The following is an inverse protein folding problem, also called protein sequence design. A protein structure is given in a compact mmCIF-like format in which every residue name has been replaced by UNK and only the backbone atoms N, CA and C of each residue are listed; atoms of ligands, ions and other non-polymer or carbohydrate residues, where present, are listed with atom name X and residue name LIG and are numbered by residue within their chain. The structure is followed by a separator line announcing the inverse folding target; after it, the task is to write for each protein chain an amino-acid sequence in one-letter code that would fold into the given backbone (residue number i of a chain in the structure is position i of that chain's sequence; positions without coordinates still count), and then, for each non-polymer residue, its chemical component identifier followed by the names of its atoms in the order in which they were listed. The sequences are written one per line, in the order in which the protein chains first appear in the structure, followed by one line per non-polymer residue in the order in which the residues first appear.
data_IF_758237254138
#
_entry.id   IF_758237254138
#
_cell.length_a   1.000
_cell.length_b   1.000
_cell.length_c   1.000
_cell.angle_alpha   90.00
_cell.angle_beta   90.00
_cell.angle_gamma   90.00
#
_symmetry.space_group_name_H-M   'P 1'
#
loop_
_entity.id
_entity.type
_entity.pdbx_description
1 polymer ?
#
# COMPACT_ATOMS: atom_id res chain seq x y z
N UNK A 1 -15.70 16.41 11.76
CA UNK A 1 -15.96 14.51 11.76
C UNK A 1 -14.96 13.86 11.73
N UNK A 2 -14.23 14.21 12.04
CA UNK A 2 -12.98 13.19 12.44
C UNK A 2 -12.66 12.73 13.56
N UNK A 3 -13.08 13.31 14.47
CA UNK A 3 -13.39 12.92 15.95
C UNK A 3 -14.90 12.39 16.19
N UNK A 4 -15.49 11.59 14.98
CA UNK A 4 -16.30 10.52 15.37
C UNK A 4 -15.80 9.13 14.91
N UNK A 5 -14.34 8.94 14.33
CA UNK A 5 -13.80 7.80 13.96
C UNK A 5 -13.01 8.02 15.15
N UNK A 6 -12.74 8.99 16.37
CA UNK A 6 -11.74 8.71 17.45
C UNK A 6 -10.33 9.56 17.08
N UNK A 7 -10.47 10.19 16.29
CA UNK A 7 -9.28 10.79 15.88
C UNK A 7 -9.57 12.58 16.26
N UNK A 8 -8.45 12.53 17.26
CA UNK A 8 -8.53 13.63 18.32
C UNK A 8 -7.64 14.53 17.64
N UNK A 9 -8.47 15.85 16.90
CA UNK A 9 -7.56 17.12 15.99
C UNK A 9 -8.07 17.97 16.72
N UNK A 10 -7.28 19.27 16.52
CA UNK A 10 -7.73 20.65 17.27
C UNK A 10 -8.52 21.29 16.36
N UNK A 11 -9.48 21.58 17.03
CA UNK A 11 -10.79 21.80 16.93
C UNK A 11 -10.90 23.15 16.20
N UNK A 12 -9.98 23.97 16.39
CA UNK A 12 -9.53 25.23 15.32
C UNK A 12 -8.10 24.87 14.25
N UNK A 13 -8.63 24.21 13.37
CA UNK A 13 -7.36 23.83 12.14
C UNK A 13 -7.04 25.84 11.43
N UNK A 14 -6.06 25.67 12.03
CA UNK A 14 -4.96 26.58 11.10
C UNK A 14 -5.25 26.88 9.74
N UNK A 15 -5.64 27.96 8.81
CA UNK A 15 -5.54 27.56 7.24
C UNK A 15 -4.41 28.48 7.08
N UNK A 16 -3.29 27.53 6.08
CA UNK A 16 -2.08 28.12 5.99
C UNK A 16 -2.52 29.24 4.89
N UNK A 17 -2.57 28.45 3.67
CA UNK A 17 -2.72 29.04 2.26
C UNK A 17 -4.05 28.62 1.53
N UNK A 18 -4.03 29.22 0.49
CA UNK A 18 -5.08 29.13 -0.42
C UNK A 18 -4.46 29.02 -2.05
N UNK A 19 -3.25 27.80 -2.27
CA UNK A 19 -2.71 28.11 -3.20
C UNK A 19 -3.84 27.84 -5.20
N UNK A 20 -3.62 28.76 -5.56
CA UNK A 20 -4.00 28.44 -7.28
C UNK A 20 -3.29 27.88 -8.30
N UNK A 21 -2.13 27.67 -8.11
CA UNK A 21 -1.26 27.24 -9.01
C UNK A 21 -0.28 26.24 -8.46
N UNK A 22 0.63 25.50 -9.12
CA UNK A 22 1.19 24.31 -8.70
C UNK A 22 2.53 25.11 -7.85
N UNK A 23 3.10 26.21 -8.72
CA UNK A 23 4.11 27.48 -7.96
C UNK A 23 3.82 27.84 -7.06
N UNK A 24 2.59 27.83 -6.57
CA UNK A 24 2.06 28.88 -5.06
C UNK A 24 2.21 27.31 -4.19
N UNK A 25 1.80 26.42 -4.80
CA UNK A 25 2.04 25.19 -3.39
C UNK A 25 3.49 25.07 -3.07
N UNK A 26 4.69 25.59 -4.23
CA UNK A 26 6.59 25.43 -3.65
C UNK A 26 6.28 26.23 -2.71
N UNK A 27 5.96 27.56 -2.72
CA UNK A 27 6.10 28.48 -1.99
C UNK A 27 5.27 28.66 -0.62
N UNK A 28 4.71 28.08 -0.89
CA UNK A 28 3.90 27.73 0.63
C UNK A 28 4.37 26.82 1.26
N UNK A 29 5.38 25.62 0.60
CA UNK A 29 5.98 24.49 1.28
C UNK A 29 6.59 25.18 1.95
N UNK A 30 7.59 26.04 1.25
CA UNK A 30 8.94 26.61 1.91
C UNK A 30 8.45 27.73 2.82
N UNK A 31 7.54 27.70 3.10
CA UNK A 31 7.13 28.78 4.24
C UNK A 31 6.74 28.68 5.17
N UNK A 32 6.07 27.08 5.27
CA UNK A 32 5.61 26.17 6.16
C UNK A 32 6.47 26.44 7.35
N UNK A 33 6.87 26.92 8.45
CA UNK A 33 6.91 26.32 9.25
C UNK A 33 6.41 25.08 10.06
N UNK A 34 6.97 24.03 10.51
CA UNK A 34 6.40 22.51 10.67
C UNK A 34 5.98 22.38 12.53
N UNK A 35 6.81 23.54 13.08
CA UNK A 35 6.90 23.65 14.29
C UNK A 35 5.58 23.43 15.34
N UNK A 36 5.58 22.36 15.77
CA UNK A 36 4.35 21.49 16.32
C UNK A 36 3.19 20.80 15.27
N UNK A 37 3.49 20.89 14.40
CA UNK A 37 2.32 20.35 13.62
C UNK A 37 2.40 18.97 12.98
N UNK A 38 1.46 18.20 12.55
CA UNK A 38 1.49 17.00 13.38
C UNK A 38 0.89 16.32 11.80
N UNK A 39 0.19 17.17 10.77
CA UNK A 39 -1.05 17.25 10.03
C UNK A 39 -1.22 18.62 8.76
N UNK A 40 -0.98 18.14 7.92
CA UNK A 40 -1.55 18.95 6.62
C UNK A 40 -2.92 18.15 5.86
N UNK A 41 -3.82 18.71 5.62
CA UNK A 41 -4.92 18.99 5.72
C UNK A 41 -5.27 19.51 3.55
N UNK A 42 -4.93 18.86 2.79
CA UNK A 42 -4.70 20.36 1.09
C UNK A 42 -5.87 19.39 0.28
N UNK A 43 -6.91 20.38 0.12
CA UNK A 43 -8.26 20.26 -0.94
C UNK A 43 -7.61 20.61 -1.99
N UNK A 44 -7.96 19.55 -2.74
CA UNK A 44 -7.29 19.81 -4.54
C UNK A 44 -8.85 20.27 -5.42
N UNK A 45 -9.10 21.16 -6.25
CA UNK A 45 -9.81 21.08 -6.91
C UNK A 45 -9.18 20.51 -8.63
N UNK A 46 -8.49 19.78 -8.48
CA UNK A 46 -7.78 19.03 -9.22
C UNK A 46 -8.24 17.33 -9.28
N UNK A 47 -8.10 16.71 -10.50
CA UNK A 47 -8.63 15.11 -10.18
C UNK A 47 -7.03 14.56 -10.90
N UNK A 48 -6.27 15.58 -11.43
CA UNK A 48 -4.90 15.12 -11.37
C UNK A 48 -4.35 14.72 -10.62
N UNK A 49 -3.37 13.29 -10.91
CA UNK A 49 -2.73 12.40 -10.11
C UNK A 49 -1.19 13.37 -9.46
N UNK A 50 -0.56 14.43 -10.95
CA UNK A 50 0.51 15.02 -10.91
C UNK A 50 0.47 15.79 -9.24
N UNK A 51 -0.24 16.49 -9.24
CA UNK A 51 -0.69 17.92 -8.36
C UNK A 51 -0.37 16.87 -6.70
N UNK A 52 -1.25 15.63 -6.86
CA UNK A 52 -1.49 15.00 -5.64
C UNK A 52 -0.03 14.62 -5.16
N UNK A 53 0.55 14.11 -5.96
CA UNK A 53 1.77 13.43 -5.95
C UNK A 53 2.91 14.06 -5.74
N UNK A 54 2.81 15.42 -6.26
CA UNK A 54 4.03 16.85 -6.15
C UNK A 54 3.77 17.16 -4.39
N UNK A 55 2.58 17.26 -4.14
CA UNK A 55 2.24 17.79 -2.57
C UNK A 55 2.00 16.58 -1.44
N UNK A 56 2.40 15.28 -1.61
CA UNK A 56 2.79 14.24 -1.14
C UNK A 56 4.13 14.01 -1.22
N UNK A 57 5.39 14.16 -2.43
CA UNK A 57 6.68 14.56 -2.39
C UNK A 57 7.11 15.73 -1.45
N UNK A 58 6.69 16.86 -1.70
CA UNK A 58 6.81 17.95 -0.33
C UNK A 58 6.89 17.30 0.66
N UNK A 59 6.02 16.99 0.87
CA UNK A 59 5.44 16.44 2.50
C UNK A 59 6.29 15.52 3.51
N UNK A 60 6.55 14.43 2.15
CA UNK A 60 7.62 13.22 2.65
C UNK A 60 8.96 13.63 2.56
N UNK A 61 9.20 14.34 1.75
CA UNK A 61 10.93 14.23 1.55
C UNK A 61 11.45 15.73 1.94
N UNK A 62 10.89 16.97 1.92
CA UNK A 62 10.93 18.16 2.35
C UNK A 62 10.41 18.68 3.72
N UNK A 63 9.99 18.43 3.81
CA UNK A 63 9.30 18.79 5.31
C UNK A 63 9.23 17.91 6.14
N UNK A 64 9.06 16.29 5.85
CA UNK A 64 8.90 15.93 6.75
C UNK A 64 7.23 15.92 8.05
N UNK A 65 6.34 16.04 7.35
CA UNK A 65 5.13 16.35 7.54
C UNK A 65 4.01 15.71 6.85
N UNK A 66 3.00 14.76 7.53
CA UNK A 66 1.76 14.01 7.10
C UNK A 66 1.37 14.72 6.64
N UNK A 67 1.12 14.66 5.27
CA UNK A 67 -0.03 15.05 4.25
C UNK A 67 -0.92 14.47 3.77
N UNK A 68 -2.12 14.93 3.68
CA UNK A 68 -3.37 14.17 3.31
C UNK A 68 -3.92 15.19 2.43
N UNK A 69 -4.30 14.45 0.98
CA UNK A 69 -4.89 15.18 0.06
C UNK A 69 -6.76 14.87 -0.27
N UNK A 70 -7.56 15.72 -0.08
CA UNK A 70 -9.01 15.17 -0.03
C UNK A 70 -9.66 16.21 -1.44
N UNK A 71 -10.36 15.48 -1.87
CA UNK A 71 -10.72 16.41 -3.51
C UNK A 71 -12.21 16.70 -3.25
N UNK A 72 -12.13 18.47 -3.51
CA UNK A 72 -12.93 19.58 -3.52
C UNK A 72 -14.38 18.64 -4.44
N UNK A 73 -13.99 18.14 -5.42
CA UNK A 73 -15.26 17.72 -5.95
C UNK A 73 -16.36 16.47 -4.94
N UNK A 74 -15.21 16.08 -4.74
CA UNK A 74 -15.86 14.91 -3.73
C UNK A 74 -16.59 15.65 -2.45
N UNK A 75 -15.87 16.43 -2.15
CA UNK A 75 -16.59 16.98 -0.83
C UNK A 75 -17.87 17.64 -0.87
N UNK A 76 -17.71 18.40 -2.10
CA UNK A 76 -19.11 20.02 -2.52
C UNK A 76 -20.10 18.66 -2.92
N UNK A 77 -19.82 18.08 -4.36
CA UNK A 77 -20.45 17.66 -5.43
C UNK A 77 -20.95 16.42 -4.93
N UNK A 78 -20.54 15.36 -3.88
CA UNK A 78 -20.94 14.32 -3.92
C UNK A 78 -21.63 14.23 -2.21
N UNK A 79 -22.24 15.12 -1.95
CA UNK A 79 -23.05 15.19 -0.24
C UNK A 79 -23.35 14.03 0.27
N UNK A 80 -23.93 13.03 -0.60
CA UNK A 80 -25.15 11.87 -0.19
C UNK A 80 -24.16 10.93 -0.03
N UNK A 81 -22.65 10.83 -0.29
CA UNK A 81 -21.53 9.31 0.18
C UNK A 81 -20.62 10.34 0.48
N UNK A 82 -20.77 12.21 0.99
CA UNK A 82 -19.42 12.52 1.90
C UNK A 82 -19.23 11.59 2.75
N UNK A 83 -20.28 11.08 3.71
CA UNK A 83 -19.76 9.90 4.88
C UNK A 83 -18.76 8.98 4.59
N UNK A 84 -18.97 8.26 3.37
CA UNK A 84 -18.29 7.54 2.80
C UNK A 84 -16.92 7.66 2.78
N UNK A 85 -17.21 9.00 1.70
CA UNK A 85 -15.91 9.93 1.86
C UNK A 85 -14.72 9.98 2.64
N UNK A 86 -15.55 10.38 3.65
CA UNK A 86 -14.53 11.22 4.94
C UNK A 86 -14.10 10.11 5.95
N UNK A 87 -15.07 8.86 5.52
CA UNK A 87 -14.56 7.60 6.83
C UNK A 87 -13.44 6.99 6.13
N UNK A 88 -13.25 6.80 4.61
CA UNK A 88 -11.80 6.21 4.13
C UNK A 88 -11.04 7.50 4.32
N UNK A 89 -11.57 8.67 4.23
CA UNK A 89 -10.10 9.35 4.52
C UNK A 89 -9.59 9.79 6.05
N UNK A 90 -10.85 9.53 6.95
CA UNK A 90 -10.32 9.11 8.39
C UNK A 90 -9.15 7.97 8.73
N UNK A 91 -9.57 6.61 8.18
CA UNK A 91 -9.04 5.60 7.93
C UNK A 91 -7.33 6.27 7.58
N UNK A 92 -7.01 6.37 6.55
CA UNK A 92 -5.79 6.90 5.67
C UNK A 92 -5.35 7.90 7.52
N UNK A 93 -5.68 9.19 7.52
CA UNK A 93 -5.26 9.51 8.45
C UNK A 93 -4.53 9.31 9.55
N UNK A 94 -5.70 8.57 10.61
CA UNK A 94 -5.28 8.10 11.45
C UNK A 94 -4.23 7.01 11.36
N UNK A 95 -3.72 6.10 10.02
CA UNK A 95 -2.93 5.25 9.90
C UNK A 95 -1.89 6.32 9.67
N UNK A 96 -1.12 7.67 9.39
CA UNK A 96 -0.76 7.65 8.89
C UNK A 96 0.11 8.71 10.31
N UNK A 97 -0.61 9.41 10.91
CA UNK A 97 -0.33 9.82 12.26
C UNK A 97 -0.26 8.46 13.47
N UNK A 98 -0.15 7.45 13.51
CA UNK A 98 0.39 6.52 13.84
C UNK A 98 -0.56 5.68 14.52
N UNK A 99 -2.11 5.92 14.28
CA UNK A 99 -3.01 4.98 14.97
C UNK A 99 -3.49 3.63 14.33
N UNK A 100 -4.38 3.30 14.80
CA UNK A 100 -4.46 1.56 14.43
C UNK A 100 -6.25 2.04 14.53
N UNK A 101 -6.09 1.03 13.12
CA UNK A 101 -8.09 1.18 12.60
C UNK A 101 -8.68 -0.07 13.14
N UNK A 102 -7.63 -1.47 13.18
CA UNK A 102 -8.23 -2.81 13.21
C UNK A 102 -7.68 -3.34 13.77
N UNK A 103 -7.72 -4.63 14.52
CA UNK A 103 -6.76 -5.61 15.19
C UNK A 103 -7.50 -6.74 14.54
N UNK A 104 -6.54 -7.88 14.12
CA UNK A 104 -7.30 -9.25 14.09
C UNK A 104 -6.53 -9.94 14.99
N UNK A 105 -7.22 -11.06 15.95
CA UNK A 105 -7.18 -11.77 16.29
C UNK A 105 -6.41 -13.09 15.66
N UNK A 106 -4.95 -13.41 15.60
CA UNK A 106 -4.57 -14.28 14.94
C UNK A 106 -5.20 -15.98 15.20
N UNK A 107 -4.98 -15.89 16.82
CA UNK A 107 -5.59 -16.93 17.39
C UNK A 107 -6.58 -17.83 16.95
N UNK A 108 -7.79 -17.15 16.56
CA UNK A 108 -9.14 -17.30 15.73
C UNK A 108 -8.49 -18.26 14.39
N UNK A 109 -7.64 -17.76 13.72
CA UNK A 109 -7.31 -18.20 12.82
C UNK A 109 -6.27 -19.54 12.58
N UNK A 110 -5.36 -19.36 14.11
CA UNK A 110 -4.19 -20.72 13.64
C UNK A 110 -3.66 -21.14 15.29
N UNK A 111 -4.77 -22.13 15.33
CA UNK A 111 -4.78 -22.79 16.19
C UNK A 111 -3.47 -23.25 17.05
N UNK A 112 -2.65 -23.21 16.11
CA UNK A 112 -1.23 -24.09 15.93
C UNK A 112 -0.23 -23.25 17.19
N UNK A 113 -0.42 -21.58 16.85
CA UNK A 113 0.33 -20.39 17.04
C UNK A 113 0.23 -20.25 19.14
N UNK A 114 1.04 -20.09 19.45
CA UNK A 114 1.28 -20.17 21.01
C UNK A 114 1.19 -18.22 21.49
N UNK A 115 1.03 -18.13 22.10
CA UNK A 115 0.91 -16.50 22.92
C UNK A 115 2.19 -15.81 22.88
N UNK A 116 3.71 -17.06 23.50
CA UNK A 116 4.55 -16.15 22.71
C UNK A 116 5.41 -16.20 21.78
N UNK A 117 4.54 -16.95 20.67
CA UNK A 117 5.33 -16.87 18.97
C UNK A 117 5.11 -15.23 18.60
N UNK A 118 6.00 -14.51 18.10
CA UNK A 118 6.35 -13.27 17.56
C UNK A 118 6.66 -13.55 15.97
N UNK A 119 5.86 -13.23 15.26
CA UNK A 119 5.37 -13.50 13.90
C UNK A 119 5.78 -11.97 13.01
N UNK A 120 6.59 -11.93 11.98
CA UNK A 120 6.77 -10.11 11.42
C UNK A 120 6.09 -11.03 9.83
N UNK A 121 5.41 -9.94 9.79
CA UNK A 121 4.78 -10.15 7.97
C UNK A 121 5.72 -9.02 6.95
N UNK A 122 5.92 -9.84 5.91
CA UNK A 122 6.71 -8.63 5.02
C UNK A 122 5.94 -9.00 3.49
N UNK A 123 5.18 -8.02 2.94
CA UNK A 123 5.00 -7.62 1.59
C UNK A 123 6.15 -7.23 0.99
N UNK A 124 6.49 -7.58 -0.58
CA UNK A 124 6.89 -7.38 -1.39
C UNK A 124 6.59 -7.16 -2.64
N UNK A 125 6.62 -6.35 -3.39
CA UNK A 125 6.42 -5.91 -5.03
C UNK A 125 7.44 -5.23 -5.71
N UNK A 126 7.46 -5.55 -6.38
CA UNK A 126 8.19 -6.08 -7.54
C UNK A 126 7.96 -4.91 -8.90
N UNK A 127 7.61 -3.72 -9.36
CA UNK A 127 7.27 -3.20 -10.10
C UNK A 127 8.45 -1.94 -10.92
N UNK A 128 8.89 -2.93 -12.04
CA UNK A 128 9.89 -1.75 -12.48
C UNK A 128 11.38 -2.33 -12.57
N UNK A 129 11.87 -3.33 -11.36
CA UNK A 129 12.96 -3.34 -10.77
C UNK A 129 13.33 -2.94 -9.13
N UNK A 130 12.10 -2.42 -8.76
CA UNK A 130 12.38 -1.91 -7.76
C UNK A 130 11.69 -2.60 -6.70
N UNK A 131 12.57 -3.31 -5.70
CA UNK A 131 11.72 -3.48 -4.31
C UNK A 131 12.08 -2.80 -3.23
N UNK A 132 10.61 -2.65 -2.77
CA UNK A 132 10.20 -2.09 -1.48
C UNK A 132 9.38 -2.64 -0.46
N UNK A 133 10.42 -3.13 0.72
CA UNK A 133 9.88 -3.72 2.09
C UNK A 133 9.53 -2.91 3.46
N UNK A 134 8.20 -2.58 3.20
CA UNK A 134 7.93 -1.24 4.69
C UNK A 134 8.14 -2.00 5.87
N UNK A 135 9.72 -1.76 6.54
CA UNK A 135 9.59 -2.39 7.78
C UNK A 135 10.91 -1.45 8.54
N UNK A 136 10.19 -1.85 9.92
CA UNK A 136 11.41 -1.65 11.14
C UNK A 136 11.25 -2.88 11.78
N UNK A 137 12.65 -3.31 11.74
CA UNK A 137 13.41 -3.82 12.73
C UNK A 137 13.57 -3.64 14.14
N UNK A 138 13.07 -3.53 14.92
CA UNK A 138 13.38 -3.24 16.18
C UNK A 138 13.16 -4.29 17.61
N UNK A 139 12.22 -5.34 17.06
CA UNK A 139 12.30 -6.99 18.06
C UNK A 139 12.85 -8.20 17.26
N UNK A 140 13.34 -9.23 18.12
CA UNK A 140 13.59 -10.18 17.88
C UNK A 140 12.59 -10.89 17.67
N UNK A 141 12.27 -11.64 16.33
CA UNK A 141 10.86 -12.29 15.98
C UNK A 141 11.35 -13.80 15.47
N UNK A 142 10.76 -14.74 16.25
CA UNK A 142 10.92 -16.07 15.88
C UNK A 142 10.64 -17.14 14.83
N UNK A 143 9.48 -16.01 13.83
CA UNK A 143 9.29 -16.64 12.64
C UNK A 143 8.50 -15.24 11.62
N UNK A 144 8.67 -15.83 10.27
CA UNK A 144 8.79 -14.79 9.27
C UNK A 144 7.58 -15.21 8.37
N UNK A 145 6.76 -14.33 7.46
CA UNK A 145 6.05 -14.82 6.77
C UNK A 145 6.48 -13.66 5.49
N UNK A 146 7.08 -13.95 4.34
CA UNK A 146 7.02 -13.25 3.15
C UNK A 146 6.04 -13.12 2.15
N UNK A 147 5.36 -12.16 1.52
CA UNK A 147 4.18 -12.77 0.37
C UNK A 147 4.65 -11.32 -0.70
N UNK A 148 5.40 -12.55 -1.46
CA UNK A 148 5.72 -11.71 -2.98
C UNK A 148 4.84 -11.44 -4.07
N UNK A 149 4.95 -10.27 -4.66
CA UNK A 149 3.31 -10.27 -5.97
C UNK A 149 4.42 -9.61 -7.14
N UNK A 150 3.56 -10.29 -8.71
CA UNK A 150 4.29 -9.78 -9.28
C UNK A 150 5.38 -10.71 -10.26
N UNK A 151 5.60 -11.95 -9.64
CA UNK A 151 6.47 -12.74 -9.48
C UNK A 151 6.20 -13.90 -10.82
N UNK A 152 6.74 -13.32 -11.79
CA UNK A 152 6.69 -14.47 -13.15
C UNK A 152 6.95 -15.85 -13.46
N UNK A 153 5.94 -16.63 -13.18
CA UNK A 153 6.79 -18.10 -13.44
C UNK A 153 6.71 -18.53 -15.14
N UNK A 154 8.02 -18.30 -15.79
CA UNK A 154 7.74 -18.35 -16.88
C UNK A 154 7.48 -19.39 -17.73
N UNK A 155 6.22 -19.12 -18.43
CA UNK A 155 4.97 -19.65 -19.52
C UNK A 155 3.72 -20.53 -18.71
N UNK A 156 2.70 -19.47 -18.38
CA UNK A 156 1.52 -20.19 -18.01
C UNK A 156 0.41 -19.61 -19.12
N UNK A 157 0.57 -20.22 -20.65
CA UNK A 157 -0.27 -19.24 -21.47
C UNK A 157 -0.77 -20.74 -22.38
N UNK A 158 -1.67 -21.90 -21.53
CA UNK A 158 -2.55 -22.68 -22.32
C UNK A 158 -3.97 -22.98 -21.54
N UNK A 159 -3.89 -22.30 -20.41
CA UNK A 159 -5.36 -23.13 -19.53
C UNK A 159 -6.11 -22.22 -19.31
N UNK A 160 -6.55 -21.00 -20.45
CA UNK A 160 -7.52 -19.81 -19.79
C UNK A 160 -8.50 -20.16 -20.43
N UNK A 161 -9.29 -20.91 -21.29
CA UNK A 161 -10.57 -20.70 -22.14
C UNK A 161 -11.54 -21.33 -22.15
N UNK A 162 -11.92 -22.18 -20.99
CA UNK A 162 -13.05 -23.37 -20.54
C UNK A 162 -13.51 -23.40 -18.91
N UNK A 163 -12.78 -23.03 -17.88
CA UNK A 163 -13.42 -23.09 -16.83
C UNK A 163 -14.20 -22.16 -16.15
N UNK A 164 -14.32 -20.71 -17.08
CA UNK A 164 -15.23 -19.23 -16.85
C UNK A 164 -16.29 -19.62 -16.19
N UNK A 165 -17.04 -20.23 -15.91
CA UNK A 165 -17.98 -20.38 -15.06
C UNK A 165 -18.70 -20.57 -14.56
N UNK A 166 -17.61 -21.41 -13.41
CA UNK A 166 -18.09 -21.80 -11.97
C UNK A 166 -17.29 -20.46 -10.57
N UNK A 167 -16.42 -19.90 -11.16
CA UNK A 167 -15.99 -18.68 -10.13
C UNK A 167 -16.99 -18.02 -9.35
N UNK A 168 -18.58 -18.80 -9.56
CA UNK A 168 -19.81 -17.68 -9.53
C UNK A 168 -20.30 -17.29 -8.32
N UNK A 169 -19.79 -18.38 -6.94
CA UNK A 169 -20.68 -17.85 -6.03
C UNK A 169 -19.71 -17.29 -4.70
N UNK A 170 -19.39 -16.31 -4.35
CA UNK A 170 -18.93 -15.52 -3.08
C UNK A 170 -18.35 -16.53 -2.37
N UNK A 171 -16.16 -16.12 -2.24
CA UNK A 171 -15.83 -16.14 -1.36
C UNK A 171 -15.25 -18.08 -1.27
N UNK A 172 -14.31 -18.08 -2.31
CA UNK A 172 -14.21 -19.14 -2.48
C UNK A 172 -12.42 -19.77 -2.28
N UNK A 173 -11.74 -20.02 -1.65
CA UNK A 173 -10.80 -20.83 -1.66
C UNK A 173 -10.92 -21.90 -2.95
N UNK A 174 -9.85 -22.44 -3.53
CA UNK A 174 -9.79 -23.35 -4.38
C UNK A 174 -8.20 -24.13 -4.98
N UNK A 175 -8.01 -25.18 -3.83
CA UNK A 175 -7.22 -26.18 -4.51
C UNK A 175 -6.68 -26.92 -4.20
N UNK A 176 -7.61 -27.55 -5.14
CA UNK A 176 -7.83 -28.51 -6.31
C UNK A 176 -8.51 -28.94 -7.52
N UNK A 177 -7.94 -29.55 -8.43
CA UNK A 177 -8.18 -29.63 -10.11
C UNK A 177 -7.23 -28.69 -10.40
N UNK A 178 -7.57 -27.50 -10.67
CA UNK A 178 -6.50 -26.68 -11.59
C UNK A 178 -5.43 -25.71 -10.53
N UNK A 179 -5.07 -26.58 -9.43
CA UNK A 179 -4.12 -25.98 -8.77
C UNK A 179 -2.49 -27.16 -9.35
N UNK A 180 -1.30 -26.40 -9.05
CA UNK A 180 -0.06 -27.25 -9.26
C UNK A 180 0.09 -28.55 -8.94
N UNK A 181 0.37 -29.88 -9.73
CA UNK A 181 0.28 -31.00 -9.42
C UNK A 181 0.75 -31.81 -8.39
N UNK A 182 2.01 -30.89 -8.14
CA UNK A 182 2.88 -31.61 -6.66
C UNK A 182 3.78 -30.39 -5.96
N UNK A 183 3.20 -29.26 -5.97
CA UNK A 183 3.53 -27.87 -5.70
C UNK A 183 2.38 -27.37 -4.70
N UNK A 184 2.40 -26.71 -3.67
CA UNK A 184 1.67 -26.31 -2.67
C UNK A 184 1.10 -24.65 -2.89
N UNK A 185 0.04 -24.56 -4.09
CA UNK A 185 -0.62 -23.62 -4.43
C UNK A 185 -2.02 -23.41 -4.30
N UNK A 186 -3.03 -22.51 -4.70
CA UNK A 186 -4.60 -22.12 -4.41
C UNK A 186 -5.01 -20.97 -4.97
N UNK A 187 -6.01 -21.10 -5.63
CA UNK A 187 -6.32 -19.74 -5.58
C UNK A 187 -7.36 -19.23 -4.23
N UNK A 188 -7.58 -17.69 -4.21
CA UNK A 188 -8.41 -17.15 -2.92
C UNK A 188 -9.37 -15.86 -3.95
N UNK A 189 -10.08 -15.75 -3.69
CA UNK A 189 -11.29 -14.65 -3.99
C UNK A 189 -11.83 -13.84 -2.63
N UNK A 190 -10.59 -13.04 -1.55
CA UNK A 190 -10.99 -12.69 -0.84
C UNK A 190 -11.84 -11.45 -0.81
N UNK A 191 -12.13 -10.95 -2.04
CA UNK A 191 -12.95 -9.87 -1.88
C UNK A 191 -14.36 -9.76 -2.62
N UNK A 192 -15.41 -8.82 -2.00
CA UNK A 192 -16.54 -9.00 -3.04
C UNK A 192 -16.48 -8.27 -4.15
N UNK A 193 -17.18 -8.77 -5.02
CA UNK A 193 -17.36 -8.11 -6.58
C UNK A 193 -18.40 -7.12 -6.62
N UNK A 194 -18.00 -5.78 -6.39
CA UNK A 194 -18.51 -4.86 -6.89
C UNK A 194 -19.45 -4.75 -8.35
N UNK A 195 -18.48 -5.25 -9.28
CA UNK A 195 -18.36 -4.58 -10.59
C UNK A 195 -17.48 -5.85 -11.48
N UNK A 196 -18.64 -6.46 -12.65
CA UNK A 196 -17.55 -7.56 -13.18
C UNK A 196 -17.83 -8.99 -12.42
N UNK A 197 -16.69 -9.59 -12.63
CA UNK A 197 -16.36 -10.89 -12.31
C UNK A 197 -14.98 -10.45 -11.76
N UNK A 198 -15.32 -11.25 -10.12
CA UNK A 198 -13.87 -11.30 -9.30
C UNK A 198 -12.94 -11.69 -9.69
N UNK A 199 -11.37 -11.21 -9.76
CA UNK A 199 -10.15 -11.50 -10.10
C UNK A 199 -10.01 -12.48 -8.89
N UNK A 200 -9.62 -14.00 -8.79
CA UNK A 200 -8.64 -14.69 -7.80
C UNK A 200 -7.57 -14.72 -7.54
N UNK A 201 -7.14 -14.07 -6.53
CA UNK A 201 -5.47 -14.29 -6.58
C UNK A 201 -5.13 -15.94 -6.24
N UNK A 202 -3.82 -16.14 -7.51
CA UNK A 202 -3.07 -16.87 -7.05
C UNK A 202 -1.56 -16.82 -6.24
N UNK A 203 -1.67 -18.07 -4.77
CA UNK A 203 -0.73 -17.77 -3.91
C UNK A 203 0.29 -18.93 -4.24
N UNK A 204 1.48 -19.41 -4.25
CA UNK A 204 2.31 -20.04 -4.51
C UNK A 204 3.16 -20.19 -2.96
N UNK A 205 3.26 -21.58 -2.53
CA UNK A 205 4.09 -21.41 -1.08
C UNK A 205 5.27 -21.97 -1.47
N UNK A 206 6.28 -21.07 -1.65
CA UNK A 206 7.83 -21.38 -2.26
C UNK A 206 8.05 -22.21 -0.98
N UNK A 207 8.47 -21.71 0.30
CA UNK A 207 9.06 -22.56 1.25
C UNK A 207 7.92 -22.25 2.58
N UNK A 208 8.03 -23.16 3.43
CA UNK A 208 7.24 -22.94 4.94
C UNK A 208 8.15 -24.09 5.69
N UNK A 209 9.05 -23.45 6.35
CA UNK A 209 9.55 -23.80 8.12
C UNK A 209 8.79 -23.83 9.06
N UNK A 210 7.07 -22.90 9.20
CA UNK A 210 6.01 -23.31 10.14
C UNK A 210 5.41 -24.25 10.49
N UNK A 211 5.73 -25.35 9.48
CA UNK A 211 4.69 -26.92 9.58
C UNK A 211 2.97 -25.82 9.46
N UNK A 212 2.93 -24.91 8.69
CA UNK A 212 1.36 -24.91 8.48
C UNK A 212 0.87 -25.76 7.45
N UNK A 213 -0.58 -25.68 7.95
CA UNK A 213 -1.58 -26.86 7.40
C UNK A 213 -1.95 -26.27 5.93
N UNK A 214 -2.82 -26.19 5.19
CA UNK A 214 -3.00 -25.86 3.87
C UNK A 214 -4.21 -24.72 4.49
N UNK A 215 -5.10 -25.40 5.39
CA UNK A 215 -6.44 -24.60 5.99
C UNK A 215 -5.41 -23.26 6.63
N UNK A 216 -4.58 -23.46 7.48
CA UNK A 216 -3.34 -22.38 7.98
C UNK A 216 -3.40 -21.79 7.39
N UNK A 217 -2.63 -21.77 6.12
CA UNK A 217 -1.93 -20.61 5.30
C UNK A 217 -3.11 -19.86 4.25
N UNK A 218 -3.86 -20.47 3.73
CA UNK A 218 -5.19 -20.07 3.31
C UNK A 218 -6.03 -18.91 4.18
N UNK A 219 -6.62 -19.85 5.58
CA UNK A 219 -6.91 -18.49 6.92
C UNK A 219 -6.54 -17.50 6.60
N UNK A 220 -4.77 -17.54 7.25
CA UNK A 220 -4.32 -16.33 7.48
C UNK A 220 -3.96 -15.24 6.21
N UNK A 221 -3.79 -16.09 5.46
CA UNK A 221 -4.05 -15.43 3.33
C UNK A 221 -4.99 -14.20 3.78
N UNK A 222 -6.36 -15.10 3.27
CA UNK A 222 -7.85 -14.34 3.94
C UNK A 222 -7.87 -13.18 4.89
N UNK A 223 -7.41 -13.57 6.18
CA UNK A 223 -7.07 -12.15 7.16
C UNK A 223 -6.22 -11.54 7.27
N UNK A 224 -5.05 -11.65 6.20
CA UNK A 224 -4.16 -10.90 5.92
C UNK A 224 -5.23 -9.91 4.87
N UNK A 225 -6.17 -9.70 4.25
CA UNK A 225 -6.84 -9.45 3.45
C UNK A 225 -7.88 -8.30 4.26
N UNK A 226 -7.65 -8.72 5.07
CA UNK A 226 -9.16 -7.51 6.16
C UNK A 226 -8.60 -6.87 7.27
N UNK A 227 -6.98 -6.66 6.86
CA UNK A 227 -6.42 -5.29 7.66
C UNK A 227 -6.15 -4.44 6.65
N UNK A 228 -6.43 -4.15 5.45
CA UNK A 228 -5.87 -3.25 4.74
C UNK A 228 -6.78 -1.82 5.78
N UNK A 229 -5.95 -0.89 6.00
CA UNK A 229 -5.95 0.44 6.90
C UNK A 229 -6.82 1.70 6.21
N UNK A 230 -6.93 1.23 5.21
CA UNK A 230 -7.57 2.26 4.21
C UNK A 230 -9.16 2.31 4.05
N UNK A 231 -9.59 0.94 4.19
CA UNK A 231 -10.76 0.57 4.16
C UNK A 231 -11.65 -0.65 4.98
N UNK A 232 -12.63 -0.64 5.61
CA UNK A 232 -13.75 -1.58 6.27
C UNK A 232 -13.46 -2.76 5.46
N UNK A 233 -13.27 -3.08 4.65
CA UNK A 233 -13.28 -4.06 4.09
C UNK A 233 -12.23 -5.05 3.18
N UNK A 234 -12.45 -6.24 2.77
CA UNK A 234 -11.57 -7.39 2.73
C UNK A 234 -11.10 -6.79 0.85
N UNK A 235 -9.56 -7.01 0.91
CA UNK A 235 -9.46 -6.41 -0.67
C UNK A 235 -8.77 -7.80 -1.09
N UNK A 236 -8.78 -7.73 -2.21
CA UNK A 236 -8.04 -8.97 -3.43
C UNK A 236 -6.75 -9.78 -2.67
N UNK A 237 -6.14 -9.17 -2.61
CA UNK A 237 -4.77 -9.37 -1.91
C UNK A 237 -4.58 -9.02 -0.50
N UNK A 238 -2.80 -9.72 0.11
CA UNK A 238 -3.02 -9.27 1.44
C UNK A 238 -2.65 -7.50 1.66
N UNK A 239 -3.43 -7.08 2.58
CA UNK A 239 -2.58 -5.93 2.82
C UNK A 239 -1.20 -5.12 2.59
N UNK A 240 -0.56 -6.24 3.34
CA UNK A 240 1.21 -6.03 3.25
C UNK A 240 1.77 -5.81 1.73
N UNK A 241 1.23 -6.83 0.99
CA UNK A 241 1.41 -6.61 -0.47
C UNK A 241 1.01 -5.18 -0.84
N UNK A 242 -0.15 -5.07 -0.60
CA UNK A 242 -0.92 -3.72 -1.21
C UNK A 242 -0.04 -2.40 -0.12
N UNK A 243 0.42 -2.50 0.42
CA UNK A 243 0.97 -1.55 1.21
C UNK A 243 2.69 -1.66 0.13
N UNK A 244 3.73 -2.42 -0.03
CA UNK A 244 4.50 -2.75 -0.53
C UNK A 244 4.07 -1.60 -2.09
N UNK A 245 2.81 -2.32 -2.47
CA UNK A 245 2.57 -1.85 -3.95
C UNK A 245 2.14 -0.01 -4.03
N UNK A 246 1.40 0.68 -3.01
CA UNK A 246 1.44 1.91 -2.55
C UNK A 246 3.23 2.84 -2.78
N UNK A 247 3.62 1.59 -1.61
CA UNK A 247 5.16 2.69 -1.43
C UNK A 247 6.01 2.23 -2.98
N UNK A 248 6.07 1.39 -3.56
CA UNK A 248 6.74 1.33 -4.67
C UNK A 248 6.10 2.90 -5.74
N UNK A 249 4.60 2.19 -6.10
CA UNK A 249 4.09 3.64 -6.70
C UNK A 249 4.46 4.94 -6.15
N UNK A 250 4.22 5.38 -4.88
CA UNK A 250 4.82 6.83 -4.39
C UNK A 250 6.43 6.87 -5.00
N UNK A 251 7.58 5.86 -4.50
CA UNK A 251 8.42 6.05 -4.98
C UNK A 251 8.92 6.60 -6.56
N UNK A 252 8.07 5.94 -7.30
CA UNK A 252 8.50 6.36 -8.67
C UNK A 252 7.55 7.50 -8.90
N UNK A 253 6.24 8.14 -9.06
CA UNK A 253 5.66 9.15 -9.42
C UNK A 253 6.52 10.18 -8.62
N UNK A 254 7.22 10.04 -7.57
CA UNK A 254 7.71 11.64 -6.74
C UNK A 254 9.10 11.40 -7.59
N UNK A 255 9.64 10.84 -8.90
CA UNK A 255 10.91 10.88 -9.06
C UNK A 255 10.93 11.65 -10.90
N UNK A 256 9.60 11.79 -10.98
CA UNK A 256 9.49 12.01 -12.59
C UNK A 256 8.87 13.58 -12.42
N UNK A 257 9.38 14.42 -11.00
CA UNK A 257 8.87 15.84 -10.99
C UNK A 257 10.02 16.88 -10.81
N UNK A 258 11.07 16.38 -10.40
CA UNK A 258 12.37 17.30 -10.28
C UNK A 258 13.01 17.71 -12.07
N UNK A 259 12.51 18.10 -12.30
CA UNK A 259 13.04 18.47 -13.98
C UNK A 259 13.59 17.75 -15.61
N UNK A 260 13.36 18.13 -16.09
CA UNK A 260 13.23 17.29 -17.80
C UNK A 260 12.83 15.87 -18.54
N UNK A 261 12.19 16.52 -19.71
CA UNK A 261 11.45 15.53 -20.98
C UNK A 261 12.75 14.91 -21.07
N UNK A 262 13.14 13.79 -20.20
CA UNK A 262 13.89 12.66 -20.61
C UNK A 262 12.74 11.33 -20.40
N UNK A 263 11.88 10.85 -21.43
CA UNK A 263 11.67 9.37 -21.46
C UNK A 263 12.66 8.45 -21.27
N UNK A 264 12.67 7.75 -20.52
CA UNK A 264 13.53 6.38 -19.54
C UNK A 264 13.29 5.71 -21.16
N UNK A 265 13.68 5.46 -22.35
CA UNK A 265 14.13 4.85 -23.29
C UNK A 265 15.18 3.66 -22.32
N UNK A 266 15.01 2.83 -21.71
CA UNK A 266 15.97 1.68 -20.71
C UNK A 266 16.14 0.28 -21.67
N UNK A 267 16.95 1.02 -22.45
CA UNK A 267 18.08 0.03 -23.54
C UNK A 267 17.99 -1.48 -22.85
N UNK A 268 17.58 -2.42 -23.36
CA UNK A 268 17.93 -3.67 -22.66
C UNK A 268 19.09 -4.42 -23.48
N UNK A 269 20.18 -3.65 -23.20
CA UNK A 269 21.37 -4.26 -23.22
C UNK A 269 21.94 -4.69 -22.49
N UNK A 270 22.23 -6.30 -22.25
CA UNK A 270 23.20 -7.25 -20.98
C UNK A 270 24.64 -6.91 -21.95
N UNK A 271 25.10 -5.69 -21.05
CA UNK A 271 27.01 -6.37 -21.09
C UNK A 271 27.93 -5.30 -20.62
N UNK A 272 27.40 -4.44 -19.00
CA UNK A 272 28.83 -3.87 -18.37
C UNK A 272 28.11 -3.72 -16.96
N UNK A 273 29.27 -4.38 -16.10
CA UNK A 273 29.42 -4.62 -15.03
C UNK A 273 29.67 -3.03 -14.52
N UNK A 274 29.16 -1.95 -14.36
CA UNK A 274 29.57 -0.55 -13.72
C UNK A 274 29.55 -0.68 -12.29
N UNK A 275 30.55 -0.21 -11.78
CA UNK A 275 30.18 -0.15 -10.39
C UNK A 275 29.76 0.97 -9.65
N UNK A 276 28.16 0.60 -9.64
CA UNK A 276 27.56 1.46 -9.20
C UNK A 276 27.61 2.38 -7.54
N UNK A 277 28.10 3.55 -7.56
CA UNK A 277 28.69 3.72 -6.09
C UNK A 277 27.15 4.58 -5.33
N UNK A 278 27.18 5.06 -3.81
CA UNK A 278 26.46 5.46 -3.72
C UNK A 278 25.96 6.39 -3.62
N UNK A 279 26.71 7.68 -4.18
CA UNK A 279 26.26 8.85 -4.73
C UNK A 279 24.94 8.34 -6.04
N UNK A 280 25.23 7.49 -6.34
CA UNK A 280 24.47 7.14 -7.78
C UNK A 280 22.79 6.39 -7.44
N UNK A 281 23.16 5.75 -6.22
CA UNK A 281 21.93 5.29 -5.60
C UNK A 281 21.00 6.31 -5.07
N UNK A 282 21.79 7.70 -4.45
CA UNK A 282 21.19 8.63 -3.96
C UNK A 282 19.98 9.29 -4.78
N UNK A 283 20.49 9.43 -5.73
CA UNK A 283 20.22 9.97 -6.86
C UNK A 283 19.02 9.23 -7.32
N UNK A 284 19.07 8.05 -7.64
CA UNK A 284 18.28 7.08 -8.23
C UNK A 284 16.79 6.73 -7.07
N UNK A 285 16.88 6.91 -5.46
CA UNK A 285 16.11 6.11 -4.75
C UNK A 285 15.63 7.32 -3.71
N UNK A 286 14.23 7.38 -3.91
CA UNK A 286 13.73 8.33 -3.04
C UNK A 286 14.16 8.54 -1.29
N UNK A 287 14.62 9.77 -1.18
CA UNK A 287 14.94 9.59 0.18
C UNK A 287 13.75 10.59 1.00
N UNK A 288 13.42 9.67 2.17
CA UNK A 288 12.18 10.15 2.95
C UNK A 288 13.12 10.94 3.96
N UNK A 289 12.13 12.02 4.42
CA UNK A 289 12.33 13.09 5.58
C UNK A 289 12.70 11.76 6.83
N UNK A 290 13.18 12.04 7.85
CA UNK A 290 13.63 11.24 9.13
C UNK A 290 12.08 11.58 10.35
N UNK A 291 11.45 12.54 10.00
CA UNK A 291 10.15 12.41 10.78
C UNK A 291 8.98 11.79 10.12
N UNK A 292 9.42 11.31 9.15
CA UNK A 292 8.02 10.38 8.27
C UNK A 292 8.82 9.16 8.28
N UNK A 293 9.72 8.89 7.95
CA UNK A 293 10.33 7.52 7.69
C UNK A 293 9.45 5.91 8.61
N UNK A 294 9.39 6.50 9.66
CA UNK A 294 8.66 5.53 10.62
C UNK A 294 7.18 5.36 10.78
N UNK A 295 6.24 6.38 9.33
CA UNK A 295 5.17 5.86 9.39
C UNK A 295 4.66 6.04 8.07
N UNK A 296 3.00 5.74 8.12
CA UNK A 296 2.90 5.12 6.88
C UNK A 296 2.73 5.82 5.80
N UNK A 297 3.61 7.16 5.56
CA UNK A 297 3.42 7.71 4.54
C UNK A 297 2.84 7.48 3.24
N UNK A 298 2.84 5.95 2.96
CA UNK A 298 2.29 5.82 1.34
C UNK A 298 0.91 5.38 0.94
N UNK A 299 0.52 5.32 2.44
CA UNK A 299 -1.04 5.61 2.68
C UNK A 299 -2.36 6.52 1.93
#
# INVERSE_FOLDING_TARGET
LLQRYGIQINPNPKTIAKPDQRKDIDETFKNIKTDGWQLAIVILNSTEPALRDHVKQLGNQKLGLVTQCASFQAIEINSEKLHMYVENLSQQINTKIGGINGIVNLKTALSQISNTDRFMFFGVDNIQRKIVVPLRLSKIWTRWLLNCFNVDDGQFQKVLDNEVNKIKSACQVIDVDITHPSQFDFYLCSQAAIMGTSRPALYHVLHDENGFNSNDIQELTYWLCHIDARCSKSVSIPALVHYAHLAVYASVAYKFNDNDDETLEIDDDESTSETITLEDIKTKVMILNNNIQDTMWFV
#
